data_IF_942168722319
#
_entry.id   IF_942168722319
#
_cell.length_a   1.000
_cell.length_b   1.000
_cell.length_c   1.000
_cell.angle_alpha   90.00
_cell.angle_beta   90.00
_cell.angle_gamma   90.00
#
_symmetry.space_group_name_H-M   'P 1'
#
loop_
_entity.id
_entity.type
_entity.pdbx_description
1 polymer ?
#
# COMPACT_ATOMS: atom_id res chain seq x y z
N UNK A 1 -1.77 -2.21 -20.71
CA UNK A 1 -3.15 -1.93 -19.73
C UNK A 1 -1.93 -0.65 -18.62
N UNK A 2 -2.52 -0.07 -17.44
CA UNK A 2 -1.57 0.35 -16.82
C UNK A 2 -1.24 0.36 -15.55
N UNK A 3 0.24 -0.28 -15.25
CA UNK A 3 0.32 -0.48 -14.25
C UNK A 3 0.19 0.46 -12.55
N UNK A 4 -0.49 -0.24 -11.57
CA UNK A 4 -0.73 0.65 -10.52
C UNK A 4 0.25 -0.01 -9.41
N UNK A 5 0.58 1.16 -8.81
CA UNK A 5 1.49 0.71 -7.04
C UNK A 5 0.40 1.43 -6.11
N UNK A 6 0.67 0.71 -4.83
CA UNK A 6 -0.17 1.19 -4.17
C UNK A 6 0.61 0.70 -2.57
N UNK A 7 0.81 2.05 -1.83
CA UNK A 7 1.05 2.44 -0.59
C UNK A 7 0.26 2.27 0.60
N UNK A 8 -0.11 1.02 1.02
CA UNK A 8 -0.51 1.08 2.75
C UNK A 8 -0.04 1.78 3.89
N UNK A 9 -0.83 2.82 4.77
CA UNK A 9 -0.44 2.69 5.64
C UNK A 9 -1.08 2.17 6.71
N UNK A 10 -0.40 1.20 7.99
CA UNK A 10 -0.85 0.26 8.18
C UNK A 10 -0.60 -0.16 9.90
N UNK A 11 -1.58 -0.12 10.63
CA UNK A 11 -1.33 0.13 11.97
C UNK A 11 -0.80 -1.27 13.05
N UNK A 12 0.25 -1.70 13.24
CA UNK A 12 0.79 -2.63 13.51
C UNK A 12 0.09 -3.77 14.83
N UNK A 13 -0.25 -2.55 15.84
CA UNK A 13 -0.96 -2.79 16.72
C UNK A 13 -2.39 -3.72 16.44
N UNK A 14 -3.07 -3.14 15.17
CA UNK A 14 -4.32 -3.81 14.66
C UNK A 14 -3.52 -4.85 13.97
N UNK A 15 -2.85 -5.20 12.87
CA UNK A 15 -2.42 -6.19 12.42
C UNK A 15 -2.24 -7.47 13.20
N UNK A 16 -1.42 -7.06 14.91
CA UNK A 16 -0.99 -8.21 15.83
C UNK A 16 -2.45 -8.71 16.25
N UNK A 17 -3.52 -7.62 16.53
CA UNK A 17 -4.08 -7.96 18.01
C UNK A 17 -5.28 -9.23 16.37
N UNK A 18 -5.29 -8.80 14.72
CA UNK A 18 -6.21 -9.32 14.27
C UNK A 18 -5.73 -10.62 13.99
N UNK A 19 -4.54 -10.98 13.98
CA UNK A 19 -4.18 -11.89 13.33
C UNK A 19 -3.42 -13.00 14.87
N UNK A 20 -3.58 -12.53 16.02
CA UNK A 20 -3.53 -13.66 17.12
C UNK A 20 -5.35 -13.85 17.55
N UNK A 21 -6.09 -12.89 16.97
CA UNK A 21 -7.83 -13.77 17.11
C UNK A 21 -7.50 -15.53 16.61
N UNK A 22 -8.70 -15.84 17.20
CA UNK A 22 -9.04 -17.42 16.82
C UNK A 22 -9.63 -17.18 15.08
N UNK A 23 -8.74 -17.89 14.82
CA UNK A 23 -9.62 -18.19 13.38
C UNK A 23 -10.81 -18.31 12.95
N UNK A 24 -11.45 -19.09 13.51
CA UNK A 24 -13.08 -19.29 13.40
C UNK A 24 -13.78 -18.70 13.87
N UNK A 25 -13.27 -17.20 15.05
CA UNK A 25 -13.92 -16.35 14.95
C UNK A 25 -13.95 -15.04 14.78
N UNK A 26 -12.53 -14.84 13.87
CA UNK A 26 -12.58 -14.26 12.87
C UNK A 26 -13.52 -13.66 11.77
N UNK A 27 -13.75 -15.40 11.50
CA UNK A 27 -14.24 -15.55 9.85
C UNK A 27 -16.05 -15.40 10.54
N UNK A 28 -16.43 -15.69 11.68
CA UNK A 28 -18.02 -15.41 11.85
C UNK A 28 -17.83 -13.83 12.06
N UNK A 29 -16.93 -13.30 12.50
CA UNK A 29 -17.15 -11.97 13.47
C UNK A 29 -17.50 -11.27 11.69
N UNK A 30 -16.50 -11.56 11.09
CA UNK A 30 -16.56 -10.38 9.65
C UNK A 30 -18.10 -10.74 8.87
N UNK A 31 -18.37 -12.54 9.06
CA UNK A 31 -19.70 -12.77 8.39
C UNK A 31 -20.86 -11.65 9.07
N UNK A 32 -20.42 -10.98 10.39
CA UNK A 32 -21.81 -10.34 10.91
C UNK A 32 -21.56 -9.21 11.49
N UNK A 33 -20.16 -8.55 10.67
CA UNK A 33 -19.91 -7.34 10.39
C UNK A 33 -19.40 -6.67 12.16
N UNK A 34 -19.43 -7.69 12.70
CA UNK A 34 -18.63 -7.67 14.34
C UNK A 34 -17.20 -6.83 13.91
N UNK A 35 -16.26 -7.10 13.26
CA UNK A 35 -15.13 -6.15 13.47
C UNK A 35 -14.58 -4.83 13.45
N UNK A 36 -15.48 -4.58 12.68
CA UNK A 36 -15.24 -3.25 12.20
C UNK A 36 -15.18 -2.00 13.32
N UNK A 37 -15.10 -2.26 14.13
CA UNK A 37 -14.58 -1.69 16.09
C UNK A 37 -13.57 -2.04 16.14
N UNK A 38 -12.86 -3.11 15.59
CA UNK A 38 -11.29 -3.64 15.56
C UNK A 38 -10.31 -2.97 14.12
N UNK A 39 -11.44 -2.28 13.50
CA UNK A 39 -10.38 -1.50 12.12
C UNK A 39 -9.86 -0.71 12.54
N UNK A 40 -8.73 0.02 12.42
CA UNK A 40 -8.46 1.17 12.66
C UNK A 40 -9.36 2.29 12.18
N UNK A 41 -9.29 3.99 12.81
CA UNK A 41 -9.59 4.44 11.84
C UNK A 41 -9.34 5.27 10.30
N UNK A 42 -10.25 5.14 9.77
CA UNK A 42 -9.90 6.02 8.71
C UNK A 42 -9.33 7.39 8.89
N UNK A 43 -8.11 7.09 7.75
CA UNK A 43 -7.57 8.81 7.19
C UNK A 43 -8.07 9.56 6.52
N UNK A 44 -8.08 11.01 7.04
CA UNK A 44 -8.65 12.04 6.13
C UNK A 44 -8.42 12.14 4.98
N UNK A 45 -7.69 11.87 4.47
CA UNK A 45 -6.53 12.46 3.21
C UNK A 45 -6.47 11.10 2.17
N UNK A 46 -6.49 9.93 2.99
CA UNK A 46 -5.92 8.67 2.44
C UNK A 46 -7.03 7.98 1.88
N UNK A 47 -7.02 7.14 0.59
CA UNK A 47 -7.94 6.27 0.11
C UNK A 47 -8.17 5.11 1.13
N UNK A 48 -9.22 4.64 0.87
CA UNK A 48 -9.77 3.31 2.12
C UNK A 48 -10.21 2.63 1.44
N UNK A 49 -10.50 1.19 0.86
CA UNK A 49 -11.61 0.53 0.64
C UNK A 49 -12.91 0.54 1.70
N UNK A 50 -13.80 -0.25 1.24
CA UNK A 50 -15.12 0.23 2.18
C UNK A 50 -14.88 -1.41 2.98
N UNK A 51 -15.30 -1.41 4.22
CA UNK A 51 -15.30 -2.44 4.97
C UNK A 51 -15.87 -4.14 4.65
N UNK A 52 -16.96 -3.91 3.63
CA UNK A 52 -17.68 -4.50 3.24
C UNK A 52 -16.84 -5.65 2.00
N UNK A 53 -15.84 -4.52 1.49
CA UNK A 53 -14.93 -5.39 0.11
C UNK A 53 -13.99 -5.90 0.97
N UNK A 54 -13.26 -5.35 2.13
CA UNK A 54 -12.31 -6.25 2.34
C UNK A 54 -12.51 -7.48 3.49
N UNK A 55 -13.78 -7.19 4.18
CA UNK A 55 -14.73 -8.62 4.59
C UNK A 55 -14.62 -9.35 3.96
N UNK A 56 -15.38 -9.42 2.55
CA UNK A 56 -15.58 -9.95 1.32
C UNK A 56 -14.26 -10.78 0.81
N UNK A 57 -13.38 -10.19 0.37
CA UNK A 57 -12.24 -10.49 0.21
C UNK A 57 -11.12 -11.62 1.28
N UNK A 58 -11.42 -11.07 2.22
CA UNK A 58 -10.80 -12.56 3.62
C UNK A 58 -11.51 -13.66 3.50
N UNK A 59 -13.52 -13.55 3.21
CA UNK A 59 -14.08 -14.61 3.31
C UNK A 59 -13.71 -15.79 2.03
N UNK A 60 -13.83 -14.86 0.84
CA UNK A 60 -13.80 -15.52 -0.06
C UNK A 60 -12.67 -16.36 -0.15
N UNK A 61 -11.28 -15.27 0.35
CA UNK A 61 -9.93 -16.50 0.52
C UNK A 61 -10.00 -17.60 1.29
N UNK A 62 -10.68 -17.00 2.75
CA UNK A 62 -10.70 -18.71 3.85
C UNK A 62 -11.67 -19.62 3.16
N UNK A 63 -12.88 -19.63 2.53
CA UNK A 63 -13.54 -20.50 1.42
C UNK A 63 -12.46 -20.78 0.83
N UNK A 64 -12.32 -20.30 -0.41
CA UNK A 64 -11.43 -20.68 -1.58
C UNK A 64 -10.61 -21.87 -1.01
N UNK A 65 -9.54 -21.64 0.17
CA UNK A 65 -8.67 -22.05 0.52
C UNK A 65 -9.09 -23.46 1.75
N UNK A 66 -10.15 -23.68 1.98
CA UNK A 66 -11.11 -24.06 2.54
C UNK A 66 -10.27 -24.89 3.93
N UNK A 67 -9.65 -23.84 4.70
CA UNK A 67 -8.73 -23.56 5.85
C UNK A 67 -9.67 -24.36 7.51
N UNK A 68 -9.57 -25.05 7.82
CA UNK A 68 -10.17 -25.00 8.73
C UNK A 68 -9.06 -25.47 10.19
N UNK A 69 -8.66 -24.61 11.02
CA UNK A 69 -8.11 -24.76 11.93
C UNK A 69 -8.64 -24.08 13.23
N UNK A 70 -8.44 -24.30 14.32
CA UNK A 70 -8.81 -23.39 16.05
C UNK A 70 -7.71 -23.07 16.51
N UNK A 71 -6.63 -22.52 15.86
CA UNK A 71 -5.66 -21.80 15.94
C UNK A 71 -6.00 -20.22 15.97
N UNK A 72 -4.89 -19.32 15.87
CA UNK A 72 -5.02 -18.25 15.29
C UNK A 72 -4.30 -17.91 14.23
N UNK A 73 -5.36 -16.89 13.38
CA UNK A 73 -5.27 -16.52 12.21
C UNK A 73 -4.02 -17.00 11.54
N UNK A 74 -2.61 -16.33 11.92
CA UNK A 74 -1.38 -16.14 11.77
C UNK A 74 -1.15 -17.65 11.32
N UNK A 75 -1.55 -18.61 12.59
CA UNK A 75 -0.80 -19.90 13.00
C UNK A 75 -1.54 -20.80 11.70
N UNK A 76 -2.96 -20.70 11.50
CA UNK A 76 -3.70 -21.53 10.35
C UNK A 76 -3.20 -20.87 9.30
N UNK A 77 -2.79 -19.98 8.51
CA UNK A 77 -2.18 -19.78 7.81
C UNK A 77 -0.84 -20.43 7.50
N UNK A 78 0.13 -20.47 8.48
CA UNK A 78 1.41 -20.59 8.44
C UNK A 78 1.44 -22.25 8.55
N UNK A 79 0.74 -22.86 9.62
CA UNK A 79 0.37 -24.13 9.84
C UNK A 79 -0.11 -25.11 8.46
N UNK A 80 -0.63 -24.15 7.34
CA UNK A 80 -1.72 -24.72 6.05
C UNK A 80 -0.11 -24.65 5.04
N UNK A 81 0.34 -23.48 4.65
CA UNK A 81 1.49 -23.41 4.34
C UNK A 81 2.64 -24.82 4.74
N UNK A 82 2.97 -24.78 5.87
CA UNK A 82 4.20 -25.94 6.26
C UNK A 82 3.66 -27.19 5.75
N UNK A 83 2.15 -27.62 6.15
CA UNK A 83 1.72 -28.81 6.15
C UNK A 83 1.44 -29.04 4.48
N UNK A 84 1.60 -28.26 3.37
CA UNK A 84 1.54 -28.05 2.09
C UNK A 84 0.07 -28.27 1.40
N UNK A 85 -0.91 -27.30 2.44
CA UNK A 85 -2.19 -27.39 2.13
C UNK A 85 -2.57 -26.52 1.13
N UNK A 86 -1.63 -25.10 1.30
CA UNK A 86 -1.42 -24.24 0.15
C UNK A 86 -0.37 -23.61 -0.02
N UNK A 87 0.05 -22.94 -1.06
CA UNK A 87 0.67 -22.43 -1.95
C UNK A 87 1.53 -21.35 -1.18
N UNK A 88 2.48 -21.29 -0.69
CA UNK A 88 3.60 -19.95 -0.51
C UNK A 88 2.78 -18.41 -1.14
N UNK A 89 2.44 -18.33 -2.19
CA UNK A 89 1.47 -17.46 -2.58
C UNK A 89 0.42 -17.10 -2.03
N UNK A 90 -0.68 -18.10 -1.81
CA UNK A 90 -1.54 -18.51 -1.40
C UNK A 90 -1.75 -17.78 -0.10
N UNK A 91 -0.24 -18.41 0.69
CA UNK A 91 -0.41 -17.92 2.14
C UNK A 91 -0.06 -16.04 1.99
N UNK A 92 0.62 -15.33 1.17
CA UNK A 92 0.87 -14.45 1.30
C UNK A 92 -0.05 -13.80 0.70
N UNK A 93 -0.72 -14.28 -0.05
CA UNK A 93 -2.31 -13.79 -0.67
C UNK A 93 -3.14 -13.54 0.51
N UNK A 94 -3.63 -14.28 1.68
CA UNK A 94 -4.25 -14.44 2.71
C UNK A 94 -4.11 -13.39 3.82
N UNK A 95 -2.45 -13.55 4.06
CA UNK A 95 -1.65 -12.45 4.90
C UNK A 95 -2.15 -11.11 3.99
N UNK A 96 -2.07 -10.59 3.34
CA UNK A 96 -2.44 -8.81 2.38
C UNK A 96 -3.52 -9.19 2.84
N UNK A 97 -4.61 -9.67 2.95
CA UNK A 97 -5.86 -9.48 2.83
C UNK A 97 -6.23 -8.93 4.18
N UNK A 98 -6.07 -9.70 5.06
CA UNK A 98 -5.56 -9.92 6.92
C UNK A 98 -4.91 -8.00 7.25
N UNK A 99 -3.89 -7.68 6.33
CA UNK A 99 -2.83 -6.66 6.63
C UNK A 99 -3.69 -5.70 5.88
N UNK A 100 -4.76 -5.26 4.93
CA UNK A 100 -5.40 -4.55 4.06
C UNK A 100 -6.44 -4.15 5.23
N UNK A 101 -6.86 -5.28 6.09
CA UNK A 101 -7.90 -4.54 6.83
C UNK A 101 -7.62 -3.84 8.12
N UNK A 102 -6.84 -3.82 8.57
CA UNK A 102 -5.59 -3.07 9.57
C UNK A 102 -4.86 -2.21 9.00
N UNK A 103 -5.25 -1.71 7.79
CA UNK A 103 -4.56 0.17 7.12
C UNK A 103 -6.04 1.04 7.41
N UNK A 104 -5.20 1.87 7.62
CA UNK A 104 -5.98 3.68 7.89
C UNK A 104 -5.88 4.14 6.39
N UNK A 105 -5.24 3.52 5.67
CA UNK A 105 -5.42 4.16 4.25
C UNK A 105 -4.22 3.77 3.47
N UNK A 106 -4.22 4.12 2.06
CA UNK A 106 -3.36 4.05 1.27
C UNK A 106 -3.50 5.39 -0.36
N UNK A 107 -2.25 5.25 -0.41
CA UNK A 107 -2.04 6.13 -1.80
C UNK A 107 -1.59 5.12 -2.64
N UNK A 108 -2.08 5.46 -3.81
CA UNK A 108 -1.78 4.88 -4.99
C UNK A 108 -1.67 5.51 -6.60
N UNK A 109 -0.54 5.47 -7.63
CA UNK A 109 -0.64 5.71 -8.59
C UNK A 109 -0.20 4.94 -9.60
N UNK A 110 -0.40 5.04 -10.78
CA UNK A 110 -0.14 4.73 -12.02
C UNK A 110 1.73 4.46 -11.81
N UNK A 111 2.49 3.44 -11.64
CA UNK A 111 3.55 2.94 -11.80
C UNK A 111 4.86 4.07 -12.43
N UNK A 112 4.67 4.19 -13.47
CA UNK A 112 5.00 5.21 -14.37
C UNK A 112 4.97 6.68 -13.87
N UNK A 113 4.09 7.02 -13.04
CA UNK A 113 3.99 8.54 -12.97
C UNK A 113 4.64 8.57 -11.26
N UNK A 114 4.83 7.48 -10.64
CA UNK A 114 5.27 7.47 -9.40
C UNK A 114 6.80 7.25 -9.58
N UNK A 115 7.39 7.90 -10.04
CA UNK A 115 9.17 8.19 -10.68
C UNK A 115 8.72 10.21 -10.65
N UNK A 116 7.78 10.40 -11.03
CA UNK A 116 7.17 12.11 -11.36
C UNK A 116 7.48 12.46 -9.54
N UNK A 117 6.52 11.64 -8.70
CA UNK A 117 6.29 12.10 -7.64
C UNK A 117 7.89 12.40 -6.77
N UNK A 118 8.21 10.94 -6.78
CA UNK A 118 10.01 10.92 -5.99
C UNK A 118 11.20 11.48 -6.55
N UNK A 119 11.13 12.09 -8.31
CA UNK A 119 11.95 12.32 -8.25
C UNK A 119 12.52 13.77 -7.82
N UNK A 120 11.59 14.75 -7.54
CA UNK A 120 12.19 15.73 -6.66
C UNK A 120 13.11 15.90 -5.67
N UNK A 121 12.60 14.60 -4.88
CA UNK A 121 13.09 13.91 -3.78
C UNK A 121 14.54 13.17 -3.62
N UNK A 122 14.82 12.84 -4.99
CA UNK A 122 15.86 12.02 -5.10
C UNK A 122 16.98 12.76 -5.57
N UNK A 123 18.22 12.46 -5.39
CA UNK A 123 19.88 13.27 -5.83
C UNK A 123 20.56 11.82 -6.80
N UNK A 124 19.42 11.55 -7.93
CA UNK A 124 19.85 10.45 -8.36
C UNK A 124 19.88 10.51 -9.83
N UNK A 125 21.00 10.12 -10.77
CA UNK A 125 20.54 10.68 -12.18
C UNK A 125 19.56 9.71 -12.69
N UNK A 126 18.88 8.63 -12.38
CA UNK A 126 17.53 8.22 -12.45
C UNK A 126 17.02 7.05 -11.61
N UNK A 127 16.09 6.87 -11.57
CA UNK A 127 15.03 6.28 -10.60
C UNK A 127 14.62 5.05 -11.69
N UNK A 128 15.04 3.64 -11.80
CA UNK A 128 14.21 2.58 -12.41
C UNK A 128 13.02 2.62 -11.96
N UNK A 129 11.95 1.65 -12.44
CA UNK A 129 10.72 1.20 -12.04
C UNK A 129 11.40 0.29 -10.64
N UNK A 130 12.00 -0.60 -11.17
CA UNK A 130 12.26 -1.41 -9.83
C UNK A 130 12.38 -0.76 -8.56
N UNK A 131 13.33 0.31 -8.38
CA UNK A 131 13.47 0.94 -7.17
C UNK A 131 12.22 1.25 -6.60
N UNK A 132 11.29 1.62 -7.13
CA UNK A 132 9.51 1.70 -6.51
C UNK A 132 9.67 0.93 -5.15
N UNK A 133 10.09 0.07 -5.33
CA UNK A 133 9.66 -1.31 -4.32
C UNK A 133 10.92 -1.67 -3.69
N UNK A 134 11.71 -0.98 -3.47
CA UNK A 134 13.02 -1.03 -2.64
C UNK A 134 12.79 0.12 -1.25
N UNK A 135 12.87 -0.42 -0.09
CA UNK A 135 12.75 0.02 1.12
C UNK A 135 13.49 1.08 1.12
N UNK A 136 15.43 1.41 0.79
CA UNK A 136 15.75 2.41 0.81
C UNK A 136 15.48 3.26 0.46
N UNK A 137 14.75 3.37 -1.19
CA UNK A 137 14.02 4.46 -1.76
C UNK A 137 12.98 5.33 -0.82
N UNK A 138 12.29 4.19 -0.24
CA UNK A 138 11.25 4.56 0.60
C UNK A 138 11.51 5.08 2.21
N UNK A 139 12.34 4.78 2.48
CA UNK A 139 13.29 5.80 3.72
C UNK A 139 14.14 7.23 3.35
N UNK A 140 14.33 7.13 2.24
CA UNK A 140 14.93 8.43 1.34
C UNK A 140 13.85 9.37 1.11
N UNK A 141 12.42 9.29 0.91
CA UNK A 141 11.27 9.47 0.86
C UNK A 141 10.48 10.03 1.99
N UNK A 142 10.62 8.92 2.77
CA UNK A 142 10.58 9.06 4.47
C UNK A 142 11.42 10.25 5.20
N UNK A 143 12.66 10.53 5.17
CA UNK A 143 13.71 11.57 5.33
C UNK A 143 13.64 12.70 4.89
N UNK A 144 13.43 12.87 3.29
CA UNK A 144 13.45 14.60 2.74
C UNK A 144 12.45 14.89 2.06
N UNK A 145 10.87 13.97 2.07
CA UNK A 145 9.83 14.73 2.15
C UNK A 145 9.28 15.60 3.07
N UNK A 146 9.37 15.38 4.15
CA UNK A 146 8.63 15.99 5.62
C UNK A 146 9.74 17.67 5.77
N UNK A 147 10.76 17.62 4.92
CA UNK A 147 11.38 18.53 4.89
C UNK A 147 11.22 19.67 4.00
N UNK A 148 9.73 19.81 3.33
CA UNK A 148 9.39 20.68 2.11
C UNK A 148 8.14 20.62 2.30
N UNK A 149 7.33 21.75 2.48
CA UNK A 149 6.22 22.04 2.70
C UNK A 149 5.15 21.76 1.47
N UNK A 150 3.95 21.09 1.71
CA UNK A 150 3.38 20.37 1.17
C UNK A 150 3.15 21.16 -0.43
N UNK A 151 2.78 22.21 -0.60
CA UNK A 151 2.32 22.69 -1.81
C UNK A 151 3.57 22.94 -2.26
N UNK A 152 4.87 23.31 -1.79
CA UNK A 152 6.09 23.37 -2.57
C UNK A 152 6.56 22.54 -2.77
N UNK A 153 6.05 20.95 -2.08
CA UNK A 153 6.73 19.85 -3.06
C UNK A 153 5.78 19.48 -4.39
N UNK A 154 3.89 20.03 -4.01
CA UNK A 154 3.01 19.43 -5.03
C UNK A 154 3.47 20.46 -6.26
N UNK A 155 4.06 21.70 -6.46
CA UNK A 155 4.70 22.53 -7.41
C UNK A 155 5.83 22.09 -7.97
N UNK A 156 6.38 21.53 -7.42
CA UNK A 156 7.79 20.59 -7.45
C UNK A 156 7.38 19.97 -8.78
N UNK A 157 6.71 18.51 -8.45
CA UNK A 157 6.01 17.78 -8.96
C UNK A 157 5.16 18.18 -9.96
N UNK A 158 4.59 19.38 -10.29
CA UNK A 158 3.82 19.84 -11.59
C UNK A 158 4.74 20.16 -12.28
N UNK A 159 5.61 21.08 -12.05
CA UNK A 159 6.86 21.91 -12.64
C UNK A 159 7.94 20.72 -13.55
N UNK A 160 7.93 19.09 -13.13
CA UNK A 160 8.80 18.11 -13.37
C UNK A 160 8.03 17.86 -14.60
N UNK A 161 6.84 17.66 -14.42
CA UNK A 161 5.79 16.90 -15.25
C UNK A 161 5.55 17.83 -16.41
N UNK A 162 5.98 19.02 -16.37
CA UNK A 162 5.39 20.31 -17.21
C UNK A 162 6.35 20.32 -18.51
N UNK A 163 7.76 20.18 -17.42
CA UNK A 163 9.17 19.94 -18.21
C UNK A 163 9.47 19.24 -19.43
N UNK A 164 8.98 17.46 -18.58
CA UNK A 164 9.26 16.14 -19.08
C UNK A 164 7.95 16.59 -20.71
N UNK A 165 7.05 16.98 -20.43
CA UNK A 165 6.12 16.79 -21.51
C UNK A 165 7.02 17.51 -22.69
N UNK A 166 7.46 19.02 -22.30
CA UNK A 166 7.88 20.06 -23.60
C UNK A 166 9.44 19.53 -24.08
N UNK A 167 10.72 18.50 -23.35
CA UNK A 167 11.37 17.84 -23.30
C UNK A 167 10.67 16.42 -24.54
N UNK A 168 9.59 16.17 -24.29
CA UNK A 168 8.86 15.35 -25.35
C UNK A 168 8.19 15.58 -26.57
N UNK A 169 8.15 16.92 -27.04
CA UNK A 169 7.62 18.10 -27.65
C UNK A 169 6.13 17.93 -27.45
N UNK A 170 5.65 17.35 -26.51
CA UNK A 170 3.94 17.57 -26.16
C UNK A 170 3.55 19.04 -25.50
N UNK A 171 2.06 19.23 -26.06
CA UNK A 171 1.56 20.41 -26.03
C UNK A 171 0.96 20.70 -24.43
N UNK A 172 1.52 22.33 -24.06
CA UNK A 172 0.97 22.90 -22.71
C UNK A 172 -0.21 23.43 -22.88
N UNK A 173 -0.89 23.35 -24.21
CA UNK A 173 -2.15 24.20 -24.40
C UNK A 173 -3.43 23.93 -24.19
N UNK A 174 -3.90 24.06 -23.23
CA UNK A 174 -5.21 23.78 -23.06
C UNK A 174 -6.42 23.57 -24.29
N UNK A 175 -6.17 24.38 -25.15
CA UNK A 175 -6.92 24.15 -26.64
C UNK A 175 -6.46 23.24 -27.44
N UNK A 176 -5.35 22.68 -27.27
CA UNK A 176 -4.71 21.42 -27.95
C UNK A 176 -5.03 20.65 -27.26
N UNK A 177 -5.01 20.30 -25.97
CA UNK A 177 -5.20 19.60 -25.09
C UNK A 177 -6.19 19.42 -23.41
N UNK A 178 -7.27 19.42 -24.06
CA UNK A 178 -8.67 19.57 -23.11
C UNK A 178 -8.52 18.78 -21.45
N UNK A 179 -7.04 18.27 -21.54
CA UNK A 179 -7.13 17.11 -20.46
C UNK A 179 -6.17 17.35 -19.55
N UNK A 180 -5.32 18.61 -20.14
CA UNK A 180 -4.01 18.82 -19.22
C UNK A 180 -4.14 19.48 -17.87
N UNK A 181 -4.80 20.43 -17.51
CA UNK A 181 -5.48 20.96 -16.42
C UNK A 181 -6.06 19.51 -15.39
N UNK A 182 -6.86 19.12 -15.70
CA UNK A 182 -6.89 18.15 -15.01
C UNK A 182 -6.04 17.04 -14.98
N UNK A 183 -5.20 16.80 -15.15
CA UNK A 183 -3.87 15.87 -15.76
C UNK A 183 -2.99 17.06 -14.32
N UNK A 184 -2.92 18.13 -14.21
CA UNK A 184 -2.32 18.97 -13.63
C UNK A 184 -2.71 18.55 -12.61
N UNK A 185 -4.40 18.58 -12.00
CA UNK A 185 -4.58 18.81 -10.87
C UNK A 185 -5.08 17.16 -10.34
N UNK A 186 -4.54 16.30 -11.19
CA UNK A 186 -4.22 15.09 -10.61
C UNK A 186 -3.42 14.56 -9.95
N UNK A 187 -1.83 15.58 -10.69
CA UNK A 187 -0.59 15.59 -9.96
C UNK A 187 -0.74 16.14 -8.69
N UNK A 188 -0.93 17.21 -8.74
CA UNK A 188 -1.38 18.00 -7.31
C UNK A 188 -1.84 16.94 -6.13
N UNK A 189 -3.06 16.20 -6.65
CA UNK A 189 -3.77 15.98 -5.75
C UNK A 189 -2.73 14.80 -4.93
N UNK A 190 -2.00 13.57 -5.90
CA UNK A 190 -1.60 12.62 -5.63
C UNK A 190 -0.55 12.92 -5.02
N UNK A 191 0.65 14.01 -5.49
CA UNK A 191 1.43 14.16 -4.64
C UNK A 191 1.04 15.14 -3.22
N UNK A 192 0.11 15.85 -2.83
CA UNK A 192 -0.07 15.99 -1.89
C UNK A 192 -0.95 14.70 -0.50
N UNK A 193 -1.56 13.71 -1.42
CA UNK A 193 -1.55 12.61 -0.51
C UNK A 193 -0.65 11.84 -0.21
N UNK A 194 0.60 12.04 -1.07
CA UNK A 194 1.58 11.31 -0.95
C UNK A 194 3.09 12.17 0.49
N UNK A 195 2.58 13.27 0.31
CA UNK A 195 3.09 13.82 1.41
C UNK A 195 2.57 13.75 3.08
N UNK A 196 0.77 13.68 2.56
CA UNK A 196 0.40 13.49 3.94
C UNK A 196 0.94 11.86 4.48
N UNK A 197 0.60 11.06 3.26
CA UNK A 197 0.73 9.85 3.85
C UNK A 197 1.87 9.66 4.57
N UNK A 198 3.47 10.07 4.05
CA UNK A 198 4.77 10.21 4.55
C UNK A 198 4.70 11.09 5.98
N UNK A 199 4.22 12.41 5.97
CA UNK A 199 3.68 12.87 7.60
C UNK A 199 3.23 12.25 8.63
N UNK A 200 2.21 11.64 8.42
CA UNK A 200 1.43 10.61 9.23
C UNK A 200 2.95 9.30 9.33
N UNK A 201 3.30 8.97 8.49
CA UNK A 201 4.29 7.88 8.88
C UNK A 201 5.28 7.66 9.43
N UNK A 202 5.17 9.45 9.86
CA UNK A 202 6.68 9.97 10.85
C UNK A 202 5.96 10.07 12.08
N UNK A 203 4.50 10.57 12.62
CA UNK A 203 3.61 10.97 13.41
C UNK A 203 3.40 9.87 14.19
N UNK A 204 3.39 8.37 13.88
CA UNK A 204 2.88 7.84 14.36
C UNK A 204 3.70 6.45 14.43
N UNK A 205 4.51 5.73 15.67
CA UNK A 205 5.72 4.89 15.61
C UNK A 205 4.80 3.29 15.35
N UNK A 206 3.60 3.37 15.14
CA UNK A 206 2.56 2.22 15.54
C UNK A 206 2.03 1.88 13.91
N UNK A 207 2.49 2.82 13.13
CA UNK A 207 2.14 2.94 11.78
C UNK A 207 3.60 2.28 10.84
N UNK A 208 3.50 1.21 9.77
CA UNK A 208 4.51 1.01 9.10
C UNK A 208 3.67 0.52 7.55
N UNK A 209 4.72 0.89 6.48
CA UNK A 209 4.20 1.21 5.27
C UNK A 209 4.22 -0.18 4.83
N UNK A 210 3.45 -0.37 3.92
CA UNK A 210 2.95 -1.49 2.66
C UNK A 210 3.38 -1.06 1.23
N UNK A 211 4.09 -1.88 0.70
CA UNK A 211 4.70 -1.52 -0.53
C UNK A 211 4.22 -2.65 -1.79
N UNK A 212 3.81 -2.09 -2.60
CA UNK A 212 3.34 -3.60 -3.59
C UNK A 212 2.38 -3.30 -5.12
N UNK A 213 2.21 -3.55 -5.67
CA UNK A 213 1.70 -3.37 -6.85
C UNK A 213 0.95 -4.08 -7.71
N UNK A 214 -0.03 -4.11 -8.64
CA UNK A 214 -0.99 -5.03 -9.51
C UNK A 214 0.21 -6.40 -10.18
N UNK A 215 1.19 -6.13 -10.09
CA UNK A 215 1.92 -6.75 -10.86
C UNK A 215 2.85 -7.64 -10.39
N UNK A 216 3.45 -7.06 -8.95
CA UNK A 216 4.41 -7.61 -8.10
C UNK A 216 3.66 -9.28 -7.15
N UNK A 217 4.16 -9.99 -7.20
CA UNK A 217 3.29 -11.32 -7.05
C UNK A 217 3.93 -11.14 -4.68
N UNK A 218 1.88 -11.46 -5.19
CA UNK A 218 2.49 -11.62 -3.09
C UNK A 218 3.15 -11.57 -2.29
N UNK A 219 4.26 -12.57 -2.67
CA UNK A 219 5.41 -12.97 -2.26
C UNK A 219 6.12 -11.42 -1.72
N UNK A 220 6.30 -10.70 -2.48
CA UNK A 220 7.22 -9.67 -2.49
C UNK A 220 7.09 -8.31 -2.21
N UNK A 221 5.35 -8.43 -1.75
CA UNK A 221 5.19 -7.48 -1.30
C UNK A 221 5.47 -7.02 0.19
N UNK A 222 6.32 -5.63 0.25
CA UNK A 222 6.77 -5.71 1.81
C UNK A 222 6.25 -4.98 2.58
N UNK A 223 6.09 -5.76 4.11
CA UNK A 223 5.61 -5.00 5.61
C UNK A 223 6.90 -4.25 6.45
N UNK A 224 7.03 -3.17 5.40
CA UNK A 224 8.18 -2.17 6.09
C UNK A 224 9.59 -2.76 5.02
N UNK A 225 10.59 -3.04 5.47
CA UNK A 225 11.66 -3.84 5.01
C UNK A 225 11.52 -5.44 4.66
N UNK A 226 10.45 -6.04 5.33
CA UNK A 226 10.21 -7.66 5.05
C UNK A 226 9.45 -8.39 4.04
N UNK A 227 9.80 -8.93 3.43
CA UNK A 227 9.10 -9.79 2.12
C UNK A 227 8.07 -10.57 3.21
N UNK A 228 6.83 -10.57 2.02
CA UNK A 228 5.60 -11.38 2.90
C UNK A 228 5.84 -12.95 3.16
N UNK A 229 7.01 -13.10 1.91
CA UNK A 229 7.37 -14.87 2.49
C UNK A 229 8.05 -14.90 3.54
N UNK A 230 9.13 -14.22 4.10
CA UNK A 230 9.65 -14.19 5.27
C UNK A 230 9.07 -13.80 6.55
N UNK A 231 7.59 -13.11 6.10
CA UNK A 231 6.32 -13.68 7.53
C UNK A 231 6.10 -14.81 7.75
N UNK A 232 5.78 -15.44 6.31
CA UNK A 232 5.10 -16.47 6.62
C UNK A 232 5.75 -17.39 6.85
N UNK A 233 7.53 -17.31 6.56
CA UNK A 233 8.17 -18.72 7.38
C UNK A 233 8.65 -18.13 8.54
N UNK A 234 8.94 -16.89 9.06
CA UNK A 234 9.58 -16.10 10.52
C UNK A 234 8.87 -15.65 11.76
N UNK A 235 7.55 -15.14 10.87
CA UNK A 235 6.61 -14.49 11.80
C UNK A 235 6.25 -13.05 11.49
N UNK A 236 5.39 -12.25 11.87
CA UNK A 236 5.46 -10.66 11.85
C UNK A 236 6.98 -10.21 12.22
N UNK A 237 7.24 -9.37 12.00
CA UNK A 237 8.92 -8.50 12.39
C UNK A 237 8.62 -7.90 13.86
#
# INVERSE_FOLDING_TARGET
MAIEMQLHLVSISRVEELVAMPWVEVLLSMEKTHLRNIRPAIDSELLRGFDIDNEAEILDWADKQKLSDTTTVFQTIHNSWENGIITLKEACEGLLHFIKWASIGYWKALEGRAYLYLEPLMNVDSLSIQDLYEDEIWQQVRKELPSIVEKEYCEKVVLAWMKMRKEMNETLDEKSDPRILSTMQSHMRLSGQLHHLVSRWLEDDDLRLIIGGEHISFENWTFGNVPFHQIITHGLP
#
